data_IF_224825465525
#
_entry.id   IF_224825465525
#
_cell.length_a   1.000
_cell.length_b   1.000
_cell.length_c   1.000
_cell.angle_alpha   90.00
_cell.angle_beta   90.00
_cell.angle_gamma   90.00
#
_symmetry.space_group_name_H-M   'P 1'
#
loop_
_entity.id
_entity.type
_entity.pdbx_description
1 polymer ?
#
# COMPACT_ATOMS: atom_id res chain seq x y z
N UNK A 1 8.68 4.67 10.18
CA UNK A 1 9.55 5.85 10.79
C UNK A 1 8.86 7.86 10.46
N UNK A 2 9.42 8.48 10.72
CA UNK A 2 8.99 9.63 10.56
C UNK A 2 10.08 10.34 9.63
N UNK A 3 10.06 10.79 8.42
CA UNK A 3 11.37 11.23 7.46
C UNK A 3 10.40 13.18 7.33
N UNK A 4 11.62 13.57 7.79
CA UNK A 4 11.14 15.31 6.76
C UNK A 4 12.38 15.81 5.87
N UNK A 5 12.34 16.24 5.43
CA UNK A 5 12.87 17.21 4.56
C UNK A 5 14.12 18.31 5.08
N UNK A 6 15.14 17.92 4.85
CA UNK A 6 16.63 18.71 5.66
C UNK A 6 16.74 20.42 4.91
N UNK A 7 16.04 19.94 3.49
CA UNK A 7 16.13 21.30 2.51
C UNK A 7 17.35 21.48 2.18
N UNK A 8 18.40 21.93 1.97
CA UNK A 8 19.43 22.52 1.18
C UNK A 8 20.79 21.59 2.08
N UNK A 9 20.89 20.09 1.48
CA UNK A 9 22.16 19.56 2.19
C UNK A 9 23.41 19.84 1.72
N UNK A 10 24.47 19.79 2.60
CA UNK A 10 26.03 20.07 1.94
C UNK A 10 26.64 18.94 2.61
N UNK A 11 27.68 18.80 2.07
CA UNK A 11 28.85 17.87 2.22
C UNK A 11 29.60 18.26 3.70
N UNK A 12 30.74 17.27 4.03
CA UNK A 12 31.37 17.66 5.06
C UNK A 12 32.27 18.82 4.72
N UNK A 13 32.51 18.92 3.44
CA UNK A 13 33.72 20.30 2.61
C UNK A 13 32.41 21.50 2.64
N UNK A 14 31.72 21.32 3.00
CA UNK A 14 30.31 22.58 2.80
C UNK A 14 29.99 23.02 1.61
N UNK A 15 29.88 21.69 0.14
CA UNK A 15 29.37 22.32 -1.03
C UNK A 15 27.91 20.98 -0.98
N UNK A 16 26.86 21.89 -2.01
CA UNK A 16 25.46 22.23 -2.03
C UNK A 16 25.19 20.88 -2.58
N UNK A 17 24.61 19.86 -1.91
CA UNK A 17 24.41 18.57 -3.07
C UNK A 17 23.40 18.42 -3.57
N UNK A 18 23.11 17.94 -4.78
CA UNK A 18 22.01 18.44 -5.98
C UNK A 18 21.01 17.82 -5.86
N UNK A 19 20.32 17.49 -4.96
CA UNK A 19 18.88 17.28 -4.16
C UNK A 19 18.15 18.50 -4.21
N UNK A 20 16.95 18.14 -4.86
CA UNK A 20 16.11 19.08 -4.82
C UNK A 20 14.70 18.39 -3.59
N UNK A 21 15.40 17.03 -3.33
CA UNK A 21 14.35 16.80 -2.10
C UNK A 21 15.39 15.85 -1.22
N UNK A 22 15.24 16.24 -0.15
CA UNK A 22 16.64 15.47 1.09
C UNK A 22 15.67 14.67 2.02
N UNK A 23 15.05 13.76 2.38
CA UNK A 23 14.20 13.04 3.31
C UNK A 23 15.11 12.42 4.63
N UNK A 24 15.17 12.88 5.18
CA UNK A 24 15.98 12.69 7.01
C UNK A 24 15.34 11.76 8.07
N UNK A 25 15.83 11.31 8.53
CA UNK A 25 15.03 10.60 10.04
C UNK A 25 15.04 11.24 11.16
N UNK A 26 13.59 11.58 11.52
CA UNK A 26 13.45 12.48 12.63
C UNK A 26 13.08 11.61 13.75
N UNK A 27 12.02 10.83 13.59
CA UNK A 27 11.15 10.46 14.82
C UNK A 27 11.39 8.49 14.17
N UNK A 28 11.37 7.55 15.78
CA UNK A 28 10.92 6.55 14.86
C UNK A 28 9.39 5.84 16.15
N UNK A 29 8.41 5.12 15.56
CA UNK A 29 7.57 4.84 16.98
C UNK A 29 7.64 2.97 16.60
N UNK A 30 7.76 2.80 18.07
CA UNK A 30 7.96 1.17 18.23
C UNK A 30 6.65 0.41 18.64
N UNK A 31 6.14 0.14 17.51
CA UNK A 31 4.22 -0.50 17.43
C UNK A 31 4.85 -2.19 17.34
N UNK A 32 6.07 -3.00 17.69
CA UNK A 32 6.03 -4.37 17.52
C UNK A 32 5.61 -4.47 16.13
N UNK A 33 5.40 -5.97 15.80
CA UNK A 33 5.09 -6.65 14.31
C UNK A 33 3.79 -6.72 14.38
N UNK A 34 3.12 -5.20 13.87
CA UNK A 34 1.64 -5.26 13.67
C UNK A 34 1.47 -6.03 12.40
N UNK A 35 2.33 -6.01 11.47
CA UNK A 35 2.27 -6.22 10.39
C UNK A 35 1.41 -5.06 9.25
N UNK A 36 1.60 -3.91 9.38
CA UNK A 36 1.32 -2.65 8.77
C UNK A 36 1.31 -2.56 7.64
N UNK A 37 0.07 -2.80 7.03
CA UNK A 37 0.27 -2.92 5.22
C UNK A 37 -0.06 -1.64 4.36
N UNK A 38 -0.78 -0.17 5.02
CA UNK A 38 -0.68 0.34 4.61
C UNK A 38 -0.83 1.67 5.47
N UNK A 39 -0.63 2.87 5.51
CA UNK A 39 -0.95 3.87 6.32
C UNK A 39 -1.31 5.54 5.24
N UNK A 40 -1.72 5.87 6.25
CA UNK A 40 -1.98 7.71 5.21
C UNK A 40 -2.29 8.48 6.19
N UNK A 41 -2.39 9.66 5.73
CA UNK A 41 -2.66 10.98 6.58
C UNK A 41 -3.72 11.48 6.91
N UNK A 42 -4.66 11.53 8.15
CA UNK A 42 -5.91 12.23 7.58
C UNK A 42 -5.53 13.54 8.73
N UNK A 43 -5.55 14.56 8.06
CA UNK A 43 -5.18 16.24 8.78
C UNK A 43 -3.32 15.64 9.75
N UNK A 44 -3.22 15.78 10.62
CA UNK A 44 -1.92 15.66 11.47
C UNK A 44 -2.09 13.90 11.80
N UNK A 45 -3.00 13.33 11.75
CA UNK A 45 -3.19 11.66 12.09
C UNK A 45 -2.62 11.07 11.24
N UNK A 46 -1.39 10.11 11.53
CA UNK A 46 -1.26 8.76 10.80
C UNK A 46 -2.07 7.82 10.62
N UNK A 47 -3.06 7.47 10.40
CA UNK A 47 -4.24 6.16 10.06
C UNK A 47 -3.07 4.94 9.39
N UNK A 48 -2.89 3.83 9.90
CA UNK A 48 -2.31 2.33 9.73
C UNK A 48 -3.44 1.16 9.95
N UNK A 49 -3.26 0.46 8.37
CA UNK A 49 -3.74 -0.48 8.63
C UNK A 49 -2.99 -1.74 9.10
N UNK A 50 -3.38 -1.96 10.84
CA UNK A 50 -2.50 -2.99 11.44
C UNK A 50 -3.34 -4.66 10.86
N UNK A 51 -2.87 -5.20 10.26
CA UNK A 51 -3.22 -6.27 9.85
C UNK A 51 -3.45 -7.39 10.89
N UNK A 52 -2.42 -7.47 11.75
CA UNK A 52 -2.49 -8.62 12.82
C UNK A 52 -3.58 -8.82 13.71
N UNK A 53 -4.06 -7.33 13.80
CA UNK A 53 -5.16 -7.01 14.71
C UNK A 53 -6.28 -6.97 14.04
N UNK A 54 -6.03 -6.87 12.93
CA UNK A 54 -7.04 -6.89 11.65
C UNK A 54 -8.26 -5.14 11.93
N UNK A 55 -7.59 -4.44 12.34
CA UNK A 55 -7.87 -3.15 12.38
C UNK A 55 -7.40 -1.76 12.08
N UNK A 56 -8.12 -0.70 11.93
CA UNK A 56 -7.34 0.08 11.83
C UNK A 56 -7.06 1.11 13.11
N UNK A 57 -5.58 1.81 13.11
CA UNK A 57 -4.97 2.29 14.17
C UNK A 57 -4.67 3.51 13.80
N UNK A 58 -4.13 4.25 15.39
CA UNK A 58 -3.46 5.52 15.14
C UNK A 58 -2.43 5.13 16.08
N UNK A 59 -1.04 6.14 15.93
CA UNK A 59 0.23 5.79 17.00
C UNK A 59 0.19 6.09 18.06
N UNK A 60 0.24 6.40 19.28
CA UNK A 60 -0.04 7.02 20.64
C UNK A 60 1.84 6.92 21.34
N UNK A 61 2.16 8.10 21.31
CA UNK A 61 3.40 8.19 22.62
C UNK A 61 3.57 6.99 24.07
N UNK A 62 2.23 6.26 24.50
CA UNK A 62 2.10 6.04 25.83
C UNK A 62 1.92 4.11 24.96
N UNK A 63 1.57 4.01 23.73
CA UNK A 63 1.07 2.54 23.42
C UNK A 63 1.89 2.48 22.45
N UNK A 64 1.94 0.95 21.79
CA UNK A 64 2.50 0.58 20.66
C UNK A 64 1.49 1.30 19.64
N UNK A 65 -0.01 0.99 19.36
CA UNK A 65 -1.04 1.77 18.88
C UNK A 65 -1.94 1.70 19.74
N UNK A 66 -3.06 2.47 19.07
CA UNK A 66 -4.47 2.72 19.41
C UNK A 66 -5.84 2.51 18.83
N UNK A 67 -6.01 1.29 18.70
CA UNK A 67 -7.58 1.00 17.48
C UNK A 67 -8.72 2.20 17.71
N UNK A 68 -8.97 2.37 16.24
CA UNK A 68 -9.67 3.50 15.96
C UNK A 68 -11.52 2.71 15.56
N UNK A 69 -10.81 1.86 14.79
CA UNK A 69 -12.32 1.42 13.87
C UNK A 69 -11.51 -0.45 13.05
N UNK A 70 -12.54 -1.65 13.34
CA UNK A 70 -12.26 -2.95 12.76
C UNK A 70 -13.77 -3.47 11.69
N UNK A 71 -13.64 -4.35 10.99
CA UNK A 71 -14.75 -5.00 10.06
C UNK A 71 -15.95 -5.26 11.42
N UNK A 72 -16.74 -4.68 11.53
CA UNK A 72 -18.08 -5.63 12.41
C UNK A 72 -18.19 -7.31 12.47
N UNK A 73 -17.78 -7.86 11.56
CA UNK A 73 -17.86 -8.66 11.57
C UNK A 73 -16.51 -9.54 12.37
N UNK A 74 -15.27 -8.76 12.65
CA UNK A 74 -13.96 -9.13 13.73
C UNK A 74 -14.54 -9.10 15.28
N UNK A 75 -14.41 -9.90 15.91
CA UNK A 75 -15.06 -10.27 17.31
C UNK A 75 -13.91 -9.62 18.34
N UNK A 76 -12.80 -9.25 18.50
CA UNK A 76 -11.85 -8.96 18.88
C UNK A 76 -10.49 -8.52 18.61
N UNK A 77 -9.77 -7.93 19.47
CA UNK A 77 -9.02 -7.10 18.98
C UNK A 77 -7.64 -8.53 19.31
N UNK A 78 -7.29 -9.38 18.21
CA UNK A 78 -6.25 -10.02 18.88
C UNK A 78 -5.13 -10.31 17.47
N UNK A 79 -3.81 -10.78 18.08
CA UNK A 79 -2.93 -10.93 16.97
C UNK A 79 -2.82 -11.87 16.43
N UNK A 80 -4.15 -12.25 15.77
CA UNK A 80 -4.47 -13.63 14.60
C UNK A 80 -4.72 -12.50 13.18
N UNK A 81 -4.27 -11.73 12.96
CA UNK A 81 -4.92 -12.03 11.51
C UNK A 81 -5.76 -12.59 11.02
N UNK A 82 -7.35 -11.84 11.22
CA UNK A 82 -8.16 -12.75 11.54
C UNK A 82 -9.00 -13.07 9.67
N UNK A 83 -8.79 -10.82 9.10
CA UNK A 83 -9.62 -11.36 7.64
C UNK A 83 -8.08 -10.46 6.96
N UNK A 84 -7.14 -10.24 7.09
CA UNK A 84 -6.14 -9.70 6.74
C UNK A 84 -6.41 -8.13 5.88
N UNK A 85 -7.11 -7.10 7.16
CA UNK A 85 -7.24 -6.02 6.29
C UNK A 85 -5.75 -5.29 6.18
N UNK A 86 -5.91 -4.79 4.72
CA UNK A 86 -4.86 -4.67 3.71
C UNK A 86 -4.63 -3.32 3.08
N UNK A 87 -5.78 -3.00 2.35
CA UNK A 87 -5.26 -1.42 1.74
C UNK A 87 -6.38 -0.37 2.77
N UNK A 88 -5.84 1.00 2.66
CA UNK A 88 -7.37 1.92 2.95
C UNK A 88 -6.83 3.14 1.66
N UNK A 89 -8.08 3.52 1.65
CA UNK A 89 -9.06 4.89 1.18
C UNK A 89 -8.92 5.89 1.91
N UNK A 90 -8.03 6.66 2.20
CA UNK A 90 -8.63 8.34 3.33
C UNK A 90 -9.51 9.38 2.31
N UNK A 91 -10.83 9.92 2.89
CA UNK A 91 -10.92 11.05 1.99
C UNK A 91 -10.92 11.73 2.65
N UNK A 92 -11.96 13.51 2.64
CA UNK A 92 -11.47 14.43 3.33
C UNK A 92 -12.13 14.27 4.79
N UNK A 93 -13.24 13.06 4.92
CA UNK A 93 -13.99 13.17 6.25
C UNK A 93 -13.47 11.94 6.93
N UNK A 94 -12.54 10.77 6.41
CA UNK A 94 -11.67 10.12 7.10
C UNK A 94 -11.19 8.70 6.46
N UNK A 95 -11.37 7.39 7.44
CA UNK A 95 -11.33 6.30 6.40
C UNK A 95 -12.54 6.11 5.67
N UNK A 96 -12.29 5.90 4.42
CA UNK A 96 -13.23 5.61 3.35
C UNK A 96 -13.81 4.36 3.30
N UNK A 97 -13.15 3.50 2.60
CA UNK A 97 -12.93 2.09 2.46
C UNK A 97 -11.48 0.99 2.41
N UNK A 98 -11.95 0.20 2.39
CA UNK A 98 -10.69 -0.93 3.22
C UNK A 98 -10.94 -1.98 2.06
N UNK A 99 -9.83 -2.51 2.28
CA UNK A 99 -10.02 -4.08 1.45
C UNK A 99 -9.72 -4.92 2.72
N UNK A 100 -10.15 -6.13 2.69
CA UNK A 100 -9.74 -7.57 3.22
C UNK A 100 -9.46 -8.65 2.19
N UNK A 101 -8.82 -9.31 2.91
CA UNK A 101 -8.64 -10.65 2.22
C UNK A 101 -9.73 -12.06 2.45
N UNK A 102 -10.46 -11.90 3.71
CA UNK A 102 -11.38 -12.46 3.47
C UNK A 102 -12.56 -12.07 4.97
N UNK A 103 -13.50 -12.40 4.70
CA UNK A 103 -14.50 -12.17 5.55
C UNK A 103 -14.51 -12.71 6.91
N UNK A 104 -13.74 -13.27 7.52
CA UNK A 104 -13.45 -13.78 8.46
C UNK A 104 -13.05 -13.42 9.67
N UNK A 105 -13.22 -14.19 10.58
CA UNK A 105 -12.92 -14.04 12.55
C UNK A 105 -12.18 -15.12 13.35
N UNK A 106 -11.41 -15.88 12.53
CA UNK A 106 -10.35 -17.25 13.12
C UNK A 106 -9.05 -16.00 12.56
N UNK A 107 -8.03 -16.86 13.72
CA UNK A 107 -7.26 -16.80 13.22
C UNK A 107 -6.57 -17.46 11.65
N UNK A 108 -5.89 -16.30 10.96
CA UNK A 108 -5.80 -16.68 9.94
C UNK A 108 -6.68 -17.26 8.55
N UNK A 109 -8.07 -17.14 9.19
CA UNK A 109 -9.29 -17.67 8.53
C UNK A 109 -9.44 -17.65 7.02
N UNK A 110 -9.10 -16.35 6.58
CA UNK A 110 -8.52 -15.35 4.98
C UNK A 110 -7.78 -16.39 4.05
N UNK A 111 -6.66 -17.60 4.26
CA UNK A 111 -6.00 -18.07 4.01
C UNK A 111 -6.65 -19.23 2.72
N UNK A 112 -7.74 -19.95 3.16
CA UNK A 112 -8.21 -20.60 2.90
C UNK A 112 -8.97 -20.28 1.62
N UNK A 113 -9.96 -18.99 1.43
CA UNK A 113 -10.29 -18.24 0.63
C UNK A 113 -9.48 -17.53 0.14
N UNK A 114 -7.86 -17.22 -0.28
CA UNK A 114 -7.50 -16.22 -0.79
C UNK A 114 -7.74 -16.03 -2.45
N UNK A 115 -8.15 -16.66 -2.79
CA UNK A 115 -8.14 -16.82 -4.11
C UNK A 115 -9.30 -16.04 -4.64
N UNK A 116 -10.60 -16.01 -3.71
CA UNK A 116 -12.11 -15.20 -4.32
C UNK A 116 -12.57 -14.65 -3.22
N UNK A 117 -12.08 -14.87 -1.75
CA UNK A 117 -12.46 -14.65 -0.50
C UNK A 117 -12.21 -12.85 -0.23
N UNK A 118 -11.75 -12.33 -0.76
CA UNK A 118 -11.36 -10.81 -0.65
C UNK A 118 -12.12 -10.00 -1.11
N UNK A 119 -12.70 -8.74 0.10
CA UNK A 119 -13.34 -7.96 0.01
C UNK A 119 -13.29 -6.27 0.12
N UNK A 120 -14.39 -5.50 -0.13
CA UNK A 120 -13.91 -4.23 0.00
C UNK A 120 -15.17 -3.83 0.72
N UNK A 121 -14.76 -3.05 1.69
CA UNK A 121 -16.08 -2.49 3.12
C UNK A 121 -15.86 -0.41 3.30
N UNK A 122 -17.06 -0.09 2.93
CA UNK A 122 -17.30 1.17 3.47
C UNK A 122 -17.39 1.26 4.79
N UNK A 123 -16.20 1.81 5.18
CA UNK A 123 -15.81 1.97 7.25
C UNK A 123 -16.69 2.89 7.87
N UNK A 124 -17.92 3.93 7.26
CA UNK A 124 -18.37 4.66 8.17
C UNK A 124 -19.81 3.47 8.21
N UNK A 125 -19.87 3.12 7.14
CA UNK A 125 -20.86 2.16 7.68
C UNK A 125 -21.10 0.66 8.06
N UNK A 126 -19.66 0.22 7.95
CA UNK A 126 -18.95 -1.16 8.10
C UNK A 126 -19.67 -2.66 7.23
N UNK A 127 -19.97 -1.63 5.65
CA UNK A 127 -20.99 -2.60 5.05
C UNK A 127 -20.06 -3.08 4.02
N UNK A 128 -19.76 -4.55 3.47
CA UNK A 128 -19.22 -5.06 2.44
C UNK A 128 -19.98 -4.49 1.09
N UNK A 129 -19.34 -3.67 0.16
CA UNK A 129 -19.68 -3.18 -1.16
C UNK A 129 -19.12 -3.50 -2.20
N UNK A 130 -18.48 -4.99 -1.92
CA UNK A 130 -17.64 -5.71 -3.01
C UNK A 130 -17.29 -6.89 -2.79
N UNK A 131 -17.26 -8.39 -2.99
CA UNK A 131 -16.74 -9.91 -2.82
C UNK A 131 -16.31 -10.21 -4.02
N UNK A 132 -15.61 -11.14 -3.52
CA UNK A 132 -15.32 -12.27 -4.80
C UNK A 132 -13.74 -11.89 -5.29
N UNK A 133 -12.84 -11.34 -4.32
CA UNK A 133 -11.50 -9.99 -5.29
C UNK A 133 -10.63 -11.32 -4.75
N UNK A 134 -9.64 -11.67 -5.98
CA UNK A 134 -8.58 -12.07 -5.39
C UNK A 134 -7.33 -11.42 -5.28
N UNK A 135 -7.31 -11.35 -3.62
CA UNK A 135 -6.06 -10.64 -3.03
C UNK A 135 -6.21 -8.99 -3.65
N UNK A 136 -7.01 -8.40 -2.84
CA UNK A 136 -7.62 -6.77 -3.16
C UNK A 136 -6.37 -5.79 -2.49
N UNK A 137 -5.68 -5.86 -3.55
CA UNK A 137 -4.35 -4.49 -2.73
C UNK A 137 -4.88 -3.46 -3.03
N UNK A 138 -3.79 -1.96 -2.41
CA UNK A 138 -3.97 -0.64 -3.09
C UNK A 138 -5.58 0.06 -3.06
N UNK A 139 -6.47 -0.07 -2.91
CA UNK A 139 -7.71 0.68 -2.97
C UNK A 139 -7.13 2.18 -3.19
N UNK A 140 -7.82 3.21 -4.29
CA UNK A 140 -7.27 4.32 -4.43
C UNK A 140 -8.69 4.86 -4.77
N UNK A 141 -9.02 6.29 -4.27
CA UNK A 141 -10.38 7.37 -4.40
C UNK A 141 -9.55 8.34 -5.56
N UNK A 142 -9.79 8.05 -7.15
CA UNK A 142 -9.30 8.78 -7.78
C UNK A 142 -9.86 8.93 -9.36
N UNK A 143 -10.41 10.78 -9.59
CA UNK A 143 -10.88 10.87 -10.94
C UNK A 143 -12.48 10.33 -10.54
N UNK A 144 -13.05 10.12 -9.39
CA UNK A 144 -14.38 10.22 -9.40
C UNK A 144 -14.74 8.69 -9.29
N UNK A 145 -14.05 7.56 -8.61
CA UNK A 145 -13.82 6.07 -9.03
C UNK A 145 -13.26 5.46 -7.28
N UNK A 146 -13.46 4.47 -7.25
CA UNK A 146 -13.25 3.81 -6.72
C UNK A 146 -11.82 2.75 -7.42
N UNK A 147 -10.78 2.82 -7.53
CA UNK A 147 -9.93 2.06 -7.93
C UNK A 147 -8.88 0.67 -7.10
N UNK A 148 -9.12 -0.25 -7.55
CA UNK A 148 -8.32 -1.84 -6.60
C UNK A 148 -7.68 -2.56 -7.41
N UNK A 149 -6.62 -3.06 -7.16
CA UNK A 149 -5.30 -3.89 -7.50
C UNK A 149 -6.48 -5.70 -7.41
N UNK A 150 -6.47 -5.88 -8.30
CA UNK A 150 -6.77 -7.92 -7.94
C UNK A 150 -5.46 -8.36 -7.99
N UNK A 151 -4.63 -9.12 -7.22
CA UNK A 151 -3.37 -9.22 -7.47
C UNK A 151 -2.83 -10.54 -7.67
N UNK A 152 -3.90 -11.75 -7.56
CA UNK A 152 -4.51 -12.78 -7.26
C UNK A 152 -4.08 -13.22 -9.44
N UNK A 153 -4.98 -11.87 -10.03
CA UNK A 153 -5.38 -12.14 -11.49
C UNK A 153 -4.29 -10.73 -12.13
N UNK A 154 -3.58 -10.17 -11.77
CA UNK A 154 -2.32 -8.93 -12.50
C UNK A 154 -3.85 -8.37 -12.66
N UNK A 155 -4.76 -7.84 -12.44
CA UNK A 155 -5.78 -6.83 -12.75
C UNK A 155 -5.95 -5.67 -12.30
N UNK A 156 -6.01 -3.92 -13.10
CA UNK A 156 -6.51 -3.33 -12.59
C UNK A 156 -7.41 -2.89 -12.69
N UNK A 157 -9.04 -2.77 -11.70
CA UNK A 157 -9.96 -2.78 -11.72
C UNK A 157 -10.56 -1.41 -11.22
N UNK A 158 -11.92 -0.94 -11.95
CA UNK A 158 -12.95 -0.26 -11.25
C UNK A 158 -13.67 -0.86 -10.52
N UNK A 159 -14.19 0.18 -9.68
CA UNK A 159 -15.18 -0.69 -8.45
C UNK A 159 -16.20 0.35 -8.76
N UNK A 160 -17.94 -0.33 -9.11
CA UNK A 160 -19.08 0.56 -9.02
C UNK A 160 -19.38 0.32 -8.27
N UNK A 161 -19.77 1.10 -7.16
CA UNK A 161 -19.93 1.41 -5.32
C UNK A 161 -21.50 0.85 -5.51
N UNK A 162 -22.34 0.91 -6.11
CA UNK A 162 -23.99 1.21 -6.19
C UNK A 162 -24.38 -0.64 -6.09
N UNK A 163 -23.69 -1.17 -7.40
CA UNK A 163 -23.88 -2.79 -7.82
C UNK A 163 -23.00 -3.46 -7.15
N UNK A 164 -21.36 -2.85 -6.22
CA UNK A 164 -20.19 -3.72 -6.03
C UNK A 164 -19.96 -4.61 -7.46
N UNK A 165 -20.22 -4.49 -8.54
CA UNK A 165 -19.45 -4.70 -9.88
C UNK A 165 -18.00 -3.93 -10.25
N UNK A 166 -17.09 -5.24 -10.50
CA UNK A 166 -15.69 -4.50 -10.87
C UNK A 166 -15.77 -4.72 -12.31
N UNK A 167 -14.45 -3.75 -12.81
CA UNK A 167 -14.89 -4.01 -14.45
C UNK A 167 -13.39 -3.50 -14.25
N UNK A 168 -12.47 -4.83 -14.87
CA UNK A 168 -11.19 -4.97 -15.51
C UNK A 168 -10.76 -3.96 -16.47
N UNK A 169 -10.11 -3.09 -16.44
CA UNK A 169 -9.49 -2.12 -17.39
C UNK A 169 -8.35 -2.83 -17.61
N UNK A 170 -7.29 -3.47 -17.25
CA UNK A 170 -6.28 -4.20 -18.15
C UNK A 170 -5.66 -5.31 -16.98
N UNK A 171 -4.90 -6.39 -17.43
CA UNK A 171 -4.11 -7.20 -16.68
C UNK A 171 -2.39 -6.79 -17.06
N UNK A 172 -1.59 -6.73 -15.98
CA UNK A 172 -0.55 -7.06 -16.08
C UNK A 172 0.57 -8.31 -16.20
N UNK A 173 1.70 -8.30 -16.26
CA UNK A 173 2.13 -9.90 -16.22
C UNK A 173 3.30 -9.76 -14.40
N UNK A 174 2.40 -9.64 -13.44
CA UNK A 174 2.76 -10.22 -12.49
C UNK A 174 1.82 -9.76 -10.97
N UNK A 175 2.46 -9.65 -10.12
CA UNK A 175 1.36 -9.68 -8.59
C UNK A 175 1.15 -7.98 -8.38
N UNK A 176 0.43 -7.80 -8.76
CA UNK A 176 0.05 -6.21 -7.82
C UNK A 176 0.05 -5.59 -7.09
N UNK A 177 0.47 -4.58 -6.41
CA UNK A 177 0.94 -4.50 -5.18
C UNK A 177 0.70 -2.87 -4.61
N UNK A 178 1.77 -1.96 -5.39
CA UNK A 178 1.54 -0.46 -5.33
C UNK A 178 0.40 0.08 -6.37
N UNK A 179 -0.43 0.72 -5.94
CA UNK A 179 -1.34 1.62 -6.87
C UNK A 179 -0.97 3.52 -6.32
N UNK A 180 -0.45 4.34 -7.18
CA UNK A 180 -0.74 5.50 -7.18
C UNK A 180 -1.16 6.45 -8.60
N UNK A 181 -1.78 7.48 -8.71
CA UNK A 181 -1.99 8.24 -9.96
C UNK A 181 -1.35 9.90 -9.66
N UNK A 182 -1.43 9.95 -10.65
CA UNK A 182 -0.68 11.34 -10.91
C UNK A 182 -1.15 12.02 -12.71
N UNK A 183 -2.53 12.92 -12.72
CA UNK A 183 -3.19 13.59 -13.89
C UNK A 183 -3.74 12.52 -14.45
N UNK A 184 -3.62 11.67 -15.58
CA UNK A 184 -4.42 10.64 -16.43
C UNK A 184 -3.98 9.26 -16.05
N UNK A 185 -3.00 9.05 -15.95
CA UNK A 185 -1.89 8.15 -15.18
C UNK A 185 -2.07 7.22 -14.04
N UNK A 186 -2.37 6.09 -14.65
CA UNK A 186 -1.80 5.25 -12.78
C UNK A 186 -0.89 4.71 -13.03
N UNK A 187 0.25 4.69 -11.86
CA UNK A 187 1.53 4.02 -11.76
C UNK A 187 0.85 2.89 -10.76
N UNK A 188 1.26 1.55 -11.83
CA UNK A 188 0.85 0.15 -10.98
C UNK A 188 2.37 -0.77 -10.76
N UNK A 189 2.49 -1.05 -9.16
CA UNK A 189 3.79 -1.94 -9.11
C UNK A 189 3.31 -3.11 -8.97
N UNK A 190 4.28 -3.74 -9.86
CA UNK A 190 4.10 -5.77 -9.87
C UNK A 190 5.45 -6.23 -9.08
N UNK A 191 5.48 -7.47 -8.73
CA UNK A 191 6.33 -8.12 -7.75
C UNK A 191 6.24 -9.51 -8.75
N UNK A 192 7.41 -10.35 -8.67
CA UNK A 192 7.65 -11.71 -8.80
C UNK A 192 6.96 -12.40 -7.26
N UNK A 193 6.15 -13.14 -7.76
CA UNK A 193 5.63 -14.25 -6.46
C UNK A 193 7.18 -15.19 -6.25
N UNK A 194 7.86 -14.37 -5.26
CA UNK A 194 8.46 -15.31 -4.04
C UNK A 194 8.73 -15.00 -2.71
N UNK A 195 9.17 -16.27 -2.00
CA UNK A 195 8.81 -15.99 -0.56
C UNK A 195 7.02 -16.61 -0.15
N UNK A 196 7.44 -17.90 0.55
CA UNK A 196 6.59 -18.19 1.57
C UNK A 196 5.48 -18.23 0.56
N UNK A 197 5.21 -19.34 -0.56
CA UNK A 197 4.45 -20.28 -1.43
C UNK A 197 3.19 -20.91 -0.52
N UNK A 198 3.21 -21.00 0.79
CA UNK A 198 1.97 -21.23 1.69
C UNK A 198 0.95 -19.90 1.50
N UNK A 199 1.18 -18.74 1.80
CA UNK A 199 0.68 -17.29 1.67
C UNK A 199 0.34 -16.72 0.66
N UNK A 200 1.35 -16.81 -0.70
CA UNK A 200 1.20 -16.39 -1.88
C UNK A 200 0.87 -16.97 -2.70
N UNK A 201 1.38 -18.00 -2.85
CA UNK A 201 1.07 -19.53 -3.87
C UNK A 201 -0.28 -20.01 -3.85
N UNK A 202 -0.61 -20.32 -5.45
CA UNK A 202 -1.77 -21.06 -5.68
C UNK A 202 -2.29 -20.03 -6.13
N UNK A 203 -2.13 -18.62 -7.20
CA UNK A 203 -2.77 -17.78 -7.62
C UNK A 203 -3.43 -18.16 -9.13
N UNK A 204 -4.24 -17.22 -9.44
CA UNK A 204 -4.69 -17.63 -10.87
C UNK A 204 -3.59 -17.15 -11.99
N UNK A 205 -2.77 -16.08 -11.47
CA UNK A 205 -1.57 -15.08 -12.03
C UNK A 205 -0.43 -16.29 -12.47
N UNK A 206 -0.11 -17.22 -11.99
CA UNK A 206 1.06 -18.09 -12.04
C UNK A 206 0.54 -19.17 -13.25
N UNK A 207 -1.10 -19.37 -13.31
CA UNK A 207 -1.47 -20.72 -14.95
C UNK A 207 -1.24 -19.29 -15.89
N UNK A 208 -1.66 -18.44 -15.69
CA UNK A 208 -1.60 -17.01 -16.73
C UNK A 208 -0.44 -16.53 -17.61
N UNK A 209 0.93 -16.45 -16.18
CA UNK A 209 1.63 -15.90 -16.83
C UNK A 209 2.94 -16.46 -16.54
N UNK A 210 3.38 -17.36 -17.62
CA UNK A 210 5.10 -18.01 -17.39
C UNK A 210 6.24 -16.82 -16.52
N UNK A 211 6.20 -16.43 -16.95
CA UNK A 211 6.86 -14.93 -16.56
C UNK A 211 7.09 -13.78 -15.58
N UNK A 212 6.59 -14.11 -14.12
CA UNK A 212 6.01 -12.74 -13.65
C UNK A 212 7.09 -12.00 -13.89
N UNK A 213 6.55 -10.35 -13.47
CA UNK A 213 7.61 -9.34 -13.63
C UNK A 213 7.98 -8.74 -12.58
N UNK A 214 8.57 -8.19 -12.05
CA UNK A 214 8.87 -7.21 -11.18
C UNK A 214 9.03 -5.83 -11.94
N UNK A 215 8.02 -4.89 -12.09
CA UNK A 215 7.87 -3.71 -12.70
C UNK A 215 7.37 -2.38 -12.17
N UNK A 216 7.13 -1.19 -12.45
CA UNK A 216 6.59 -0.07 -12.24
C UNK A 216 5.59 -0.16 -14.01
N UNK A 217 4.42 -0.05 -14.28
CA UNK A 217 3.76 0.27 -15.48
C UNK A 217 3.13 1.59 -15.22
N UNK A 218 2.92 2.59 -16.26
CA UNK A 218 2.08 3.62 -16.56
C UNK A 218 1.11 3.18 -17.26
N UNK A 219 -0.17 3.85 -16.61
CA UNK A 219 -1.28 3.38 -17.65
C UNK A 219 -1.98 4.60 -18.02
N UNK A 220 -2.66 5.18 -18.96
CA UNK A 220 -3.61 6.47 -19.16
C UNK A 220 -4.84 6.06 -18.69
N UNK A 221 -5.22 5.90 -18.19
CA UNK A 221 -6.91 5.56 -17.20
C UNK A 221 -8.40 6.00 -17.96
N UNK A 222 -7.75 6.64 -18.96
CA UNK A 222 -9.01 7.49 -19.80
C UNK A 222 -9.54 6.46 -21.14
N UNK A 223 -8.23 5.67 -21.96
CA UNK A 223 -7.82 4.93 -22.93
C UNK A 223 -7.95 3.11 -22.31
N UNK A 224 -6.92 2.99 -21.39
CA UNK A 224 -6.59 1.93 -20.75
C UNK A 224 -5.42 1.21 -21.27
N UNK A 225 -4.74 2.04 -21.96
CA UNK A 225 -3.51 1.64 -22.88
C UNK A 225 -2.32 1.80 -21.32
N UNK A 226 -1.44 0.64 -21.89
CA UNK A 226 -0.08 1.08 -21.07
C UNK A 226 1.03 2.09 -21.76
N UNK A 227 1.01 3.02 -21.43
CA UNK A 227 2.25 3.85 -22.42
C UNK A 227 3.08 3.97 -21.75
N UNK A 228 3.82 3.11 -20.70
CA UNK A 228 4.87 2.72 -20.59
C UNK A 228 5.66 1.96 -19.42
N UNK A 229 6.83 1.36 -18.93
CA UNK A 229 7.05 0.85 -17.97
C UNK A 229 8.51 0.82 -17.58
N UNK A 230 9.05 0.53 -16.22
CA UNK A 230 10.43 0.21 -15.95
C UNK A 230 10.65 -1.23 -15.14
N UNK A 231 10.81 -2.18 -16.26
CA UNK A 231 11.19 -3.24 -15.36
C UNK A 231 12.66 -3.84 -14.34
N UNK A 232 12.58 -4.22 -13.21
CA UNK A 232 13.83 -4.89 -12.27
C UNK A 232 14.08 -6.13 -12.82
N UNK A 233 15.22 -5.97 -13.35
CA UNK A 233 15.68 -6.95 -13.99
C UNK A 233 16.74 -7.97 -12.79
N UNK A 234 16.84 -7.24 -12.21
CA UNK A 234 17.86 -7.91 -11.26
C UNK A 234 17.76 -6.86 -9.80
N UNK A 235 18.02 -7.86 -8.93
CA UNK A 235 18.46 -7.14 -6.75
C UNK A 235 16.75 -6.43 -6.66
N UNK A 236 16.10 -6.09 -7.23
CA UNK A 236 14.52 -5.74 -6.67
C UNK A 236 13.69 -7.07 -7.20
N UNK A 237 13.05 -7.52 -6.18
CA UNK A 237 11.73 -8.17 -6.72
C UNK A 237 10.65 -8.53 -6.50
N UNK A 238 10.93 -7.55 -5.54
CA UNK A 238 9.33 -7.30 -5.03
C UNK A 238 9.50 -5.86 -4.79
N UNK A 239 8.06 -5.22 -4.87
CA UNK A 239 7.54 -3.83 -4.95
C UNK A 239 6.52 -3.51 -4.19
N UNK A 240 6.38 -3.02 -2.63
CA UNK A 240 5.91 -2.89 -1.71
C UNK A 240 4.41 -1.87 -2.05
N UNK A 241 4.95 -0.50 -2.43
CA UNK A 241 4.08 0.74 -3.07
C UNK A 241 5.04 1.79 -3.50
N UNK A 242 4.09 2.70 -4.22
CA UNK A 242 4.37 3.45 -5.24
C UNK A 242 3.92 4.93 -4.78
N UNK A 243 4.46 5.68 -4.76
CA UNK A 243 4.47 7.16 -4.50
C UNK A 243 4.99 8.09 -5.69
N UNK A 244 3.65 9.31 -6.14
CA UNK A 244 4.17 10.30 -6.99
C UNK A 244 4.80 11.33 -6.35
N UNK A 245 6.04 11.75 -6.59
CA UNK A 245 6.83 13.36 -5.93
C UNK A 245 6.75 14.04 -7.24
N UNK A 246 5.26 15.12 -7.27
CA UNK A 246 5.23 15.99 -8.26
C UNK A 246 6.41 17.13 -8.15
N UNK A 247 7.06 17.53 -8.90
CA UNK A 247 7.93 18.18 -8.98
C UNK A 247 9.33 18.44 -8.89
N UNK A 248 9.64 16.78 -7.90
CA UNK A 248 10.75 16.25 -7.62
C UNK A 248 11.51 15.51 -9.02
N UNK A 249 12.88 15.79 -9.00
CA UNK A 249 13.83 15.56 -9.87
C UNK A 249 14.93 14.17 -9.24
N UNK A 250 15.03 14.94 -7.87
CA UNK A 250 16.67 14.06 -7.54
C UNK A 250 16.33 13.86 -6.18
N UNK A 251 15.24 13.30 -6.21
CA UNK A 251 15.09 12.76 -4.25
C UNK A 251 16.11 11.80 -3.43
N UNK A 252 16.24 12.01 -2.36
CA UNK A 252 17.28 11.19 -1.66
C UNK A 252 16.52 10.85 -0.23
N UNK A 253 16.68 10.23 0.11
CA UNK A 253 16.42 9.49 1.56
C UNK A 253 17.57 8.86 2.22
N UNK A 254 18.03 9.62 3.18
CA UNK A 254 18.75 8.99 4.76
C UNK A 254 17.88 7.78 5.29
N UNK A 255 18.93 6.62 5.21
CA UNK A 255 18.44 6.09 6.36
C UNK A 255 18.39 5.63 7.62
N UNK A 256 17.96 4.62 8.37
CA UNK A 256 18.20 5.01 9.84
C UNK A 256 20.09 4.06 10.17
N UNK A 257 20.37 3.25 9.30
CA UNK A 257 21.43 2.61 9.47
C UNK A 257 22.63 2.63 8.71
N UNK A 258 22.70 3.66 8.19
CA UNK A 258 24.20 4.14 7.73
C UNK A 258 24.75 5.01 8.82
N UNK A 259 26.08 5.11 8.30
CA UNK A 259 27.19 5.88 8.84
C UNK A 259 26.63 7.34 8.86
N UNK A 260 26.05 7.98 7.59
CA UNK A 260 25.45 9.04 7.45
C UNK A 260 24.69 9.80 8.90
N UNK A 261 24.35 9.08 8.96
CA UNK A 261 23.55 9.30 10.42
C UNK A 261 24.09 9.97 12.04
N UNK A 262 25.28 9.83 11.76
CA UNK A 262 26.16 10.13 12.70
C UNK A 262 26.51 11.64 12.56
N UNK A 263 26.34 12.23 11.19
CA UNK A 263 27.12 12.94 10.81
C UNK A 263 25.98 13.94 10.28
N UNK A 264 23.93 14.01 10.83
CA UNK A 264 23.40 14.31 10.62
C UNK A 264 23.10 15.35 11.75
N UNK A 265 22.95 16.59 11.65
CA UNK A 265 22.68 17.44 12.29
C UNK A 265 21.36 18.89 11.93
N UNK A 266 20.58 18.66 12.42
CA UNK A 266 19.09 19.16 12.20
C UNK A 266 19.31 20.76 13.42
N UNK A 267 19.33 21.79 13.64
CA UNK A 267 19.68 22.71 14.27
C UNK A 267 18.52 23.78 13.82
N UNK A 268 18.19 24.29 14.88
CA UNK A 268 16.90 25.95 14.72
C UNK A 268 18.21 27.17 15.31
N UNK A 269 18.43 27.94 14.36
CA UNK A 269 18.91 28.92 14.36
C UNK A 269 18.18 30.52 14.68
#
# INVERSE_FOLDING_TARGET
>A
WYFEDSGTVRSPEGEVLPYDLCLTPRRSHVTGDISGHEAGWYGDELIVVNTRFSCLAKLDPSWSFVPIWRPPFVTAYAAEDRCHLNGLVLDANGPKYVTALGETDTKEGWREGKVDGGIIIDVPSGEVISRGISMPHSPRWYAGRLWVLESGTGSLQVVDIQSGKRSTVLQLPGYLRGLTFFDRYAFVGLCRIRGDRDTFGGMPIEEMVSDLKCAIYAVDITTGEIVGFIEFTKGIEELFDIQVLPGIRRPHLIGFEEDTINGLFVVDL
#
